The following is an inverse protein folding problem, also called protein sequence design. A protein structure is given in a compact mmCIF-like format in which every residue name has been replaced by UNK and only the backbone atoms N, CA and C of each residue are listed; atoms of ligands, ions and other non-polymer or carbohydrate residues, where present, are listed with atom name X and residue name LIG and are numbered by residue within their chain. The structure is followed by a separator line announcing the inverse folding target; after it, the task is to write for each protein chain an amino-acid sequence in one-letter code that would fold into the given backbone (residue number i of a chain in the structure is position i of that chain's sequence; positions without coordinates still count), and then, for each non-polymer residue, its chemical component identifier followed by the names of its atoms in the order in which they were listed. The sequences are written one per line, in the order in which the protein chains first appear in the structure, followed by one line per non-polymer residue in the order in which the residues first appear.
data_IF_003673868838
#
_entry.id   IF_003673868838
#
_cell.length_a   1.000
_cell.length_b   1.000
_cell.length_c   1.000
_cell.angle_alpha   90.00
_cell.angle_beta   90.00
_cell.angle_gamma   90.00
#
_symmetry.space_group_name_H-M   'P 1'
#
loop_
_entity.id
_entity.type
_entity.pdbx_description
1 polymer ?
#
# COMPACT_ATOMS: atom_id res chain seq x y z
N UNK A 1 -26.25 -13.10 -12.47
CA UNK A 1 -26.16 -12.69 -11.50
C UNK A 1 -25.03 -12.05 -10.70
N UNK A 2 -24.33 -12.55 -10.66
CA UNK A 2 -22.46 -12.68 -9.99
C UNK A 2 -21.95 -11.44 -10.29
N UNK A 3 -21.68 -11.48 -12.24
CA UNK A 3 -21.01 -10.42 -12.59
C UNK A 3 -21.60 -9.36 -12.59
N UNK A 4 -22.66 -9.17 -12.21
CA UNK A 4 -23.25 -7.29 -12.20
C UNK A 4 -23.17 -6.96 -10.70
N UNK A 5 -22.81 -7.67 -9.66
CA UNK A 5 -22.24 -7.43 -8.37
C UNK A 5 -20.97 -6.57 -8.23
N UNK A 6 -20.24 -7.68 -9.02
CA UNK A 6 -18.48 -7.31 -8.95
C UNK A 6 -18.11 -6.30 -9.90
N UNK A 7 -18.87 -5.52 -10.92
CA UNK A 7 -18.65 -4.80 -11.57
C UNK A 7 -19.55 -3.52 -11.18
N UNK A 8 -20.06 -3.21 -10.22
CA UNK A 8 -20.74 -2.16 -9.44
C UNK A 8 -19.69 -1.62 -8.23
N UNK A 9 -19.25 -3.10 -7.55
CA UNK A 9 -18.31 -3.06 -6.82
C UNK A 9 -17.00 -2.40 -7.02
N UNK A 10 -16.29 -2.77 -8.52
CA UNK A 10 -15.17 -2.08 -8.85
C UNK A 10 -15.72 -0.80 -9.49
N UNK A 11 -16.69 -0.21 -9.92
CA UNK A 11 -16.72 1.20 -10.26
C UNK A 11 -17.06 2.00 -9.30
N UNK A 12 -17.22 1.58 -7.78
CA UNK A 12 -17.38 1.86 -6.44
C UNK A 12 -16.06 1.86 -5.59
N UNK A 13 -15.22 1.20 -5.91
CA UNK A 13 -13.69 1.07 -5.48
C UNK A 13 -13.15 2.53 -6.44
N UNK A 14 -13.09 2.12 -7.95
CA UNK A 14 -12.31 3.26 -8.96
C UNK A 14 -12.90 4.62 -8.55
N UNK A 15 -14.16 4.88 -8.44
CA UNK A 15 -14.98 6.28 -8.16
C UNK A 15 -13.87 7.25 -6.94
N UNK A 16 -13.81 6.12 -5.83
CA UNK A 16 -12.93 6.65 -4.45
C UNK A 16 -11.68 6.71 -4.33
N UNK A 17 -11.19 5.87 -5.05
CA UNK A 17 -9.79 6.25 -5.42
C UNK A 17 -9.25 7.23 -6.50
N UNK A 18 -9.87 7.88 -7.37
CA UNK A 18 -9.91 8.72 -8.26
C UNK A 18 -10.49 9.88 -7.62
N UNK A 19 -11.43 9.73 -6.44
CA UNK A 19 -11.33 10.94 -5.77
C UNK A 19 -10.80 11.45 -4.53
N UNK A 20 -10.11 10.25 -4.11
CA UNK A 20 -8.65 10.22 -2.69
C UNK A 20 -7.81 10.72 -3.60
N UNK A 21 -7.10 10.01 -5.17
CA UNK A 21 -5.92 10.69 -6.14
C UNK A 21 -6.17 12.32 -5.98
N UNK A 22 -7.00 13.13 -6.57
CA UNK A 22 -7.05 14.37 -6.53
C UNK A 22 -6.91 15.09 -4.88
N UNK A 23 -6.59 14.63 -3.90
CA UNK A 23 -6.52 15.09 -2.61
C UNK A 23 -4.70 14.99 -2.69
N UNK A 24 -4.50 13.51 -2.48
CA UNK A 24 -3.23 13.05 -2.00
C UNK A 24 -2.06 13.72 -3.10
N UNK A 25 -2.58 13.67 -4.68
CA UNK A 25 -1.49 14.28 -5.64
C UNK A 25 -1.59 15.62 -5.15
N UNK A 26 -2.13 16.50 -4.32
CA UNK A 26 -2.36 17.79 -4.29
C UNK A 26 -1.24 18.14 -2.29
N UNK A 27 -1.02 16.68 -1.42
CA UNK A 27 -0.50 16.34 -0.52
C UNK A 27 0.87 17.03 -0.43
N UNK A 28 1.28 17.89 0.54
CA UNK A 28 2.87 18.27 1.32
C UNK A 28 3.57 16.65 1.02
N UNK A 29 4.76 16.87 0.49
CA UNK A 29 5.92 15.37 1.05
C UNK A 29 5.57 15.70 2.92
N UNK A 30 5.60 16.51 3.57
CA UNK A 30 5.08 16.76 4.82
C UNK A 30 4.18 16.04 5.18
N UNK A 31 3.05 15.92 4.73
CA UNK A 31 1.88 15.20 5.21
C UNK A 31 1.83 13.78 4.86
N UNK A 32 2.29 13.35 3.79
CA UNK A 32 2.45 11.97 3.17
C UNK A 32 3.24 11.74 4.25
N UNK A 33 4.14 12.04 4.80
CA UNK A 33 5.73 11.16 5.20
C UNK A 33 4.97 10.96 7.02
N UNK A 34 4.29 12.50 7.22
CA UNK A 34 3.29 12.42 8.34
C UNK A 34 2.07 10.63 8.65
N UNK A 35 1.18 11.41 7.50
CA UNK A 35 0.46 9.87 7.21
C UNK A 35 1.05 8.58 7.36
N UNK A 36 2.17 7.88 6.99
CA UNK A 36 3.15 7.04 6.64
C UNK A 36 3.83 6.84 7.86
N UNK A 37 4.00 7.64 8.72
CA UNK A 37 4.52 7.77 10.09
C UNK A 37 4.02 7.43 10.64
N UNK A 38 2.26 7.84 11.13
CA UNK A 38 1.68 7.49 11.79
C UNK A 38 1.28 6.46 12.14
N UNK A 39 0.83 5.33 10.43
CA UNK A 39 0.57 4.46 10.07
C UNK A 39 1.24 3.24 11.28
N UNK A 40 2.50 3.95 11.65
CA UNK A 40 3.02 2.95 11.81
C UNK A 40 2.97 2.85 13.87
N UNK A 41 2.47 3.62 14.23
CA UNK A 41 1.79 3.98 15.63
C UNK A 41 0.30 2.81 15.44
N UNK A 42 -0.56 3.19 14.43
CA UNK A 42 -1.33 2.62 14.24
C UNK A 42 -1.50 0.92 14.18
N UNK A 43 -0.53 0.65 13.82
CA UNK A 43 -0.05 -0.84 13.38
C UNK A 43 0.62 -1.45 14.91
N UNK A 44 1.26 -0.65 15.30
CA UNK A 44 1.87 -1.17 17.04
C UNK A 44 0.75 -1.59 17.98
N UNK A 45 -0.54 0.00 18.17
CA UNK A 45 -1.87 -0.63 18.68
C UNK A 45 -2.57 -1.27 18.54
N UNK A 46 -2.56 -1.81 16.99
CA UNK A 46 -3.51 -2.81 16.88
C UNK A 46 -2.73 -4.60 16.78
N UNK A 47 -1.60 -4.58 16.95
CA UNK A 47 -0.73 -5.67 16.21
C UNK A 47 -1.63 -6.69 17.56
N UNK A 48 -2.02 -6.87 18.07
CA UNK A 48 -2.69 -7.87 18.84
C UNK A 48 -4.11 -8.54 17.74
N UNK A 49 -4.45 -7.67 17.05
CA UNK A 49 -5.75 -7.79 16.24
C UNK A 49 -5.10 -9.00 15.23
N UNK A 50 -4.40 -7.99 14.94
CA UNK A 50 -3.28 -8.89 13.14
C UNK A 50 -3.00 -9.88 13.56
N UNK A 51 -2.36 -10.32 14.76
CA UNK A 51 -1.61 -11.66 15.13
C UNK A 51 -2.40 -12.77 15.18
N UNK A 52 -3.99 -11.99 15.86
CA UNK A 52 -5.41 -12.90 15.99
C UNK A 52 -6.04 -13.29 13.98
N UNK A 53 -5.79 -12.46 13.36
CA UNK A 53 -6.36 -12.44 12.17
C UNK A 53 -5.12 -13.51 11.58
N UNK A 54 -4.29 -13.59 11.93
CA UNK A 54 -3.02 -13.99 11.20
C UNK A 54 -3.61 -15.24 11.39
N UNK A 55 -3.39 -15.73 12.44
CA UNK A 55 -3.96 -17.23 13.31
C UNK A 55 -4.87 -17.86 12.41
N UNK A 56 -5.99 -16.80 12.37
CA UNK A 56 -7.00 -17.27 11.09
C UNK A 56 -6.39 -17.79 9.88
N UNK A 57 -5.99 -16.86 9.39
CA UNK A 57 -5.30 -16.92 8.08
C UNK A 57 -4.92 -18.71 7.94
N UNK A 58 -3.37 -18.72 9.18
CA UNK A 58 -2.91 -19.78 9.29
C UNK A 58 -3.36 -21.34 9.70
N UNK A 59 -4.33 -20.83 10.06
CA UNK A 59 -5.08 -22.17 10.10
C UNK A 59 -5.99 -22.55 9.29
N UNK A 60 -6.62 -21.71 8.21
CA UNK A 60 -7.49 -21.99 7.40
C UNK A 60 -6.55 -22.50 5.69
N UNK A 61 -4.94 -22.39 5.97
CA UNK A 61 -4.08 -22.84 5.46
C UNK A 61 -3.77 -24.37 5.32
N UNK A 62 -3.26 -24.10 6.75
CA UNK A 62 -3.15 -25.72 7.24
C UNK A 62 -4.26 -26.76 6.75
N UNK A 63 -5.08 -25.98 6.80
CA UNK A 63 -6.75 -27.21 7.14
C UNK A 63 -6.85 -27.48 5.12
N UNK A 64 -6.05 -26.63 4.58
CA UNK A 64 -5.95 -26.74 3.16
C UNK A 64 -4.51 -27.03 2.41
N UNK A 65 -3.97 -27.91 3.22
CA UNK A 65 -2.86 -28.29 3.12
C UNK A 65 -1.63 -27.75 2.31
N UNK A 66 -2.00 -26.51 2.24
CA UNK A 66 -0.75 -25.95 1.68
C UNK A 66 0.95 -26.17 2.10
N UNK A 67 1.71 -26.04 1.62
CA UNK A 67 3.05 -25.92 1.56
C UNK A 67 3.69 -25.27 2.67
N UNK A 68 4.64 -25.67 3.31
CA UNK A 68 5.38 -25.06 4.44
C UNK A 68 5.52 -23.75 3.98
N UNK A 69 6.14 -23.85 2.88
CA UNK A 69 6.62 -22.32 2.12
C UNK A 69 5.94 -21.73 2.25
N UNK A 70 4.70 -21.53 1.73
CA UNK A 70 3.74 -20.92 1.09
C UNK A 70 3.20 -19.74 2.77
N UNK A 71 2.99 -21.46 3.96
CA UNK A 71 2.80 -20.81 4.97
C UNK A 71 3.11 -19.95 5.76
N UNK A 72 5.00 -20.07 5.62
CA UNK A 72 6.12 -19.13 5.87
C UNK A 72 5.83 -17.74 5.58
N UNK A 73 5.44 -18.06 4.37
CA UNK A 73 5.14 -16.52 3.93
C UNK A 73 3.72 -16.05 4.11
N UNK A 74 3.38 -16.50 4.67
CA UNK A 74 1.59 -15.91 5.23
C UNK A 74 2.26 -15.48 6.68
N UNK A 75 2.93 -16.23 7.65
CA UNK A 75 3.29 -15.71 9.08
C UNK A 75 3.40 -14.28 9.25
N UNK A 76 3.12 -13.99 10.05
CA UNK A 76 3.52 -12.55 11.21
C UNK A 76 3.60 -12.80 12.60
N UNK A 77 4.75 -12.81 12.89
CA UNK A 77 4.65 -12.68 14.57
C UNK A 77 5.30 -11.72 14.31
N UNK A 78 6.09 -11.29 16.38
CA UNK A 78 6.07 -9.91 16.57
C UNK A 78 7.43 -9.25 15.91
N UNK A 79 8.00 -10.56 15.23
CA UNK A 79 9.19 -9.63 14.78
C UNK A 79 9.05 -8.98 13.09
N UNK A 80 8.40 -9.81 12.65
CA UNK A 80 8.15 -9.38 11.38
C UNK A 80 6.98 -8.17 11.35
N UNK A 81 5.93 -7.91 12.27
CA UNK A 81 5.54 -6.90 12.44
C UNK A 81 6.53 -5.78 12.95
N UNK A 82 7.23 -5.86 13.54
CA UNK A 82 8.92 -4.96 13.64
C UNK A 82 8.96 -4.60 12.92
N UNK A 83 9.44 -5.24 12.08
CA UNK A 83 10.06 -4.97 10.50
C UNK A 83 9.23 -4.32 9.55
N UNK A 84 7.65 -4.54 9.54
CA UNK A 84 6.74 -3.41 8.62
C UNK A 84 6.68 -2.26 9.61
N UNK A 85 6.96 -1.78 10.99
CA UNK A 85 7.03 -0.73 11.56
C UNK A 85 8.18 0.06 11.30
N UNK A 86 9.52 -0.90 11.05
CA UNK A 86 10.60 -0.59 10.69
C UNK A 86 10.50 0.27 9.34
N UNK A 87 9.93 -0.49 8.21
CA UNK A 87 9.51 -0.19 6.49
C UNK A 87 9.29 0.80 6.46
N UNK A 88 7.73 1.34 7.53
CA UNK A 88 7.21 2.16 7.21
C UNK A 88 7.86 3.92 7.74
N UNK A 89 8.68 3.88 8.93
CA UNK A 89 9.46 4.47 9.49
C UNK A 89 10.53 4.83 8.34
N UNK A 90 11.04 4.38 7.30
CA UNK A 90 12.52 4.16 6.67
C UNK A 90 11.04 4.97 4.89
N UNK A 91 10.24 4.29 4.72
CA UNK A 91 9.70 4.97 3.74
C UNK A 91 9.52 6.64 4.17
N UNK A 92 8.87 6.83 5.21
CA UNK A 92 8.29 8.22 5.31
C UNK A 92 9.97 9.24 5.42
N UNK A 93 11.20 8.80 6.12
CA UNK A 93 12.09 9.39 6.04
C UNK A 93 12.69 9.31 4.35
N UNK A 94 12.65 8.43 3.56
CA UNK A 94 12.92 8.53 2.42
C UNK A 94 12.76 10.63 1.23
N UNK A 95 13.27 10.55 0.61
CA UNK A 95 13.82 11.85 -0.08
C UNK A 95 12.05 11.53 -0.93
N UNK A 96 11.48 13.19 -1.16
CA UNK A 96 10.50 12.85 -2.05
C UNK A 96 10.43 12.59 -3.48
N UNK A 97 9.89 11.56 -3.81
CA UNK A 97 9.65 11.37 -5.19
C UNK A 97 9.11 12.12 -6.64
N UNK A 98 8.57 13.18 -5.43
CA UNK A 98 7.66 14.36 -6.47
C UNK A 98 8.26 15.41 -6.75
N UNK A 99 8.62 15.92 -7.56
CA UNK A 99 8.91 17.32 -8.42
C UNK A 99 10.59 17.43 -8.59
N UNK A 100 10.91 16.26 -8.80
CA UNK A 100 12.71 16.07 -9.10
C UNK A 100 12.90 16.24 -10.51
N UNK A 101 13.47 17.45 -10.47
CA UNK A 101 14.23 17.79 -12.20
C UNK A 101 14.91 16.22 -12.48
N UNK A 102 14.62 15.97 -13.54
CA UNK A 102 15.14 14.65 -14.26
C UNK A 102 15.75 15.21 -15.61
N UNK A 103 15.30 16.12 -16.13
CA UNK A 103 16.34 16.85 -17.53
C UNK A 103 15.77 17.91 -17.82
N UNK A 104 16.44 18.84 -17.89
CA UNK A 104 16.45 20.10 -18.58
C UNK A 104 17.37 20.59 -19.66
N UNK A 105 16.27 21.13 -20.99
CA UNK A 105 17.59 21.80 -21.52
C UNK A 105 16.42 22.86 -22.11
N UNK A 106 17.17 23.83 -23.48
CA UNK A 106 17.01 25.39 -23.89
C UNK A 106 16.88 24.98 -25.31
N UNK A 107 15.56 24.99 -25.95
CA UNK A 107 15.27 25.03 -27.63
C UNK A 107 16.41 26.23 -28.12
N UNK A 108 16.73 26.18 -29.50
CA UNK A 108 17.12 27.37 -30.28
C UNK A 108 15.96 28.77 -30.17
N UNK A 109 15.00 28.29 -30.12
CA UNK A 109 13.98 29.07 -30.02
C UNK A 109 14.07 30.48 -28.52
N UNK A 110 14.94 29.94 -27.44
CA UNK A 110 14.91 30.22 -26.30
C UNK A 110 14.13 29.83 -25.20
N UNK A 111 13.00 28.57 -25.23
CA UNK A 111 12.68 28.08 -24.67
C UNK A 111 13.31 27.02 -23.83
N UNK A 112 12.70 27.28 -22.55
CA UNK A 112 13.59 26.23 -21.13
C UNK A 112 12.42 24.91 -20.90
N UNK A 113 12.81 24.04 -21.55
CA UNK A 113 12.02 22.79 -20.95
C UNK A 113 12.75 22.11 -19.40
N UNK A 114 12.35 21.47 -18.60
CA UNK A 114 12.46 20.63 -17.84
C UNK A 114 11.33 19.35 -17.52
N UNK A 115 11.93 18.70 -17.68
CA UNK A 115 11.18 16.96 -17.19
C UNK A 115 11.19 16.77 -15.73
N UNK A 116 10.24 16.80 -15.32
CA UNK A 116 9.68 16.51 -13.61
C UNK A 116 8.96 15.23 -13.37
N UNK A 117 9.42 14.52 -12.34
CA UNK A 117 8.18 13.24 -11.47
C UNK A 117 7.44 13.77 -11.35
N UNK A 118 6.39 13.19 -11.58
CA UNK A 118 4.96 13.28 -10.89
C UNK A 118 4.01 12.19 -10.73
N UNK A 119 2.61 12.04 -9.81
CA UNK A 119 1.70 11.01 -9.69
C UNK A 119 1.64 9.92 -10.64
N UNK A 120 1.39 9.13 -10.72
CA UNK A 120 1.09 8.13 -11.96
C UNK A 120 -1.01 8.49 -11.56
N UNK A 121 -1.10 8.50 -10.54
CA UNK A 121 -2.43 7.91 -10.64
C UNK A 121 -3.31 7.06 -9.65
N UNK A 122 -3.58 6.61 -9.63
CA UNK A 122 -4.48 5.25 -9.03
C UNK A 122 -4.09 3.91 -9.77
N UNK A 123 -3.41 3.66 -8.67
CA UNK A 123 -2.47 2.68 -9.09
C UNK A 123 -3.17 0.99 -8.81
N UNK A 124 -3.36 0.14 -9.47
CA UNK A 124 -3.43 -1.33 -9.20
C UNK A 124 -2.85 -2.13 -8.74
N UNK A 125 -2.56 -3.07 -7.66
CA UNK A 125 -1.42 -3.83 -7.36
C UNK A 125 -2.15 -5.15 -7.01
N UNK A 126 -1.65 -6.28 -8.24
CA UNK A 126 -2.06 -8.03 -7.64
C UNK A 126 -0.98 -8.50 -6.70
N UNK A 127 -1.06 -9.02 -5.55
CA UNK A 127 0.45 -9.54 -5.11
C UNK A 127 -0.86 -11.30 -4.83
N UNK A 128 0.85 -12.16 -4.48
CA UNK A 128 0.21 -12.90 -3.67
C UNK A 128 -0.18 -12.51 -1.97
N UNK A 129 -0.44 -13.68 -1.23
CA UNK A 129 -0.70 -13.76 -0.14
C UNK A 129 0.44 -13.85 1.26
N UNK A 130 0.99 -12.80 0.90
CA UNK A 130 1.57 -11.88 1.42
C UNK A 130 1.41 -10.88 2.13
N UNK A 131 0.95 -10.82 3.48
CA UNK A 131 0.36 -9.96 4.25
C UNK A 131 1.31 -8.64 4.28
N UNK A 132 2.58 -8.64 4.62
CA UNK A 132 3.19 -7.37 5.09
C UNK A 132 3.17 -6.94 3.40
N UNK A 133 2.81 -7.04 2.15
CA UNK A 133 3.19 -6.25 1.34
C UNK A 133 1.96 -5.22 0.77
N UNK A 134 0.57 -5.76 1.95
CA UNK A 134 -0.47 -4.86 1.86
C UNK A 134 -0.09 -3.40 2.39
N UNK A 135 0.94 -3.27 3.39
CA UNK A 135 1.85 -2.23 3.64
C UNK A 135 2.91 -1.33 3.13
N UNK A 136 3.82 -2.40 2.46
CA UNK A 136 4.70 -2.03 1.88
C UNK A 136 3.94 -1.26 0.84
N UNK A 137 3.14 -2.11 -0.20
CA UNK A 137 2.64 -1.54 -1.43
C UNK A 137 1.89 0.22 -1.06
N UNK A 138 1.06 -0.24 -0.07
CA UNK A 138 0.19 0.68 -0.06
C UNK A 138 0.87 1.80 0.19
N UNK A 139 1.76 2.29 1.47
CA UNK A 139 2.67 3.39 1.82
C UNK A 139 4.23 3.48 0.65
N UNK A 140 4.32 2.85 0.08
CA UNK A 140 5.04 3.78 -1.21
C UNK A 140 4.26 3.94 -2.33
N UNK A 141 2.45 3.42 -2.51
CA UNK A 141 2.14 5.05 -3.33
C UNK A 141 1.84 6.47 -2.78
N UNK A 142 1.25 5.79 -1.21
CA UNK A 142 1.27 7.25 -0.82
C UNK A 142 2.24 8.05 -0.80
N UNK A 143 3.72 7.60 -0.53
CA UNK A 143 4.70 8.21 -0.62
C UNK A 143 5.12 9.06 -1.99
N UNK A 144 4.44 8.10 -3.51
CA UNK A 144 5.16 9.01 -4.35
C UNK A 144 3.71 9.66 -4.89
N UNK A 145 2.54 10.14 -3.98
CA UNK A 145 1.52 11.07 -4.58
C UNK A 145 0.47 9.79 -5.23
N UNK A 146 0.52 8.57 -4.68
CA UNK A 146 -0.50 7.83 -5.83
C UNK A 146 -1.85 7.44 -4.91
N UNK A 147 -2.51 7.17 -4.99
CA UNK A 147 -4.04 6.54 -4.73
C UNK A 147 -3.30 4.79 -4.80
N UNK A 148 -3.99 3.80 -4.35
CA UNK A 148 -3.61 1.97 -4.60
C UNK A 148 -4.96 1.00 -4.87
N UNK A 149 -5.33 0.62 -5.33
CA UNK A 149 -6.14 -0.68 -5.40
C UNK A 149 -5.83 -1.99 -4.97
N UNK A 150 -5.75 -2.52 -3.71
CA UNK A 150 -4.87 -3.99 -3.36
C UNK A 150 -5.44 -4.98 -3.50
N UNK A 151 -5.18 -5.78 -4.28
CA UNK A 151 -5.79 -7.08 -4.44
C UNK A 151 -4.70 -8.31 -4.07
N UNK A 152 -4.87 -8.96 -2.79
CA UNK A 152 -4.05 -10.02 -1.89
C UNK A 152 -4.84 -11.09 -2.05
N UNK A 153 -3.48 -12.35 -2.00
CA UNK A 153 -4.29 -13.79 -2.46
C UNK A 153 -5.40 -13.60 -1.48
N UNK A 154 -6.61 -14.89 -1.51
CA UNK A 154 -7.14 -15.19 -0.49
C UNK A 154 -6.71 -15.19 0.67
N UNK A 155 -6.23 -16.18 0.69
CA UNK A 155 -5.29 -16.81 1.94
C UNK A 155 -4.88 -16.20 3.40
N UNK A 156 -4.91 -15.15 2.68
CA UNK A 156 -3.93 -13.21 3.99
C UNK A 156 -5.51 -12.72 4.11
N UNK A 157 -6.56 -13.03 3.11
CA UNK A 157 -7.72 -11.95 3.63
C UNK A 157 -8.30 -11.13 4.95
N UNK A 158 -8.01 -11.97 6.06
CA UNK A 158 -8.28 -11.83 7.02
C UNK A 158 -7.33 -10.39 8.19
N UNK A 159 -5.82 -11.02 7.69
CA UNK A 159 -4.66 -10.19 7.69
C UNK A 159 -4.46 -8.82 7.41
N UNK A 160 -4.83 -9.19 5.79
CA UNK A 160 -4.63 -7.76 5.03
C UNK A 160 -6.08 -7.10 5.19
N UNK A 161 -7.16 -7.43 5.39
CA UNK A 161 -8.03 -6.32 6.13
C UNK A 161 -8.11 -5.52 7.05
N UNK A 162 -7.40 -5.53 7.90
CA UNK A 162 -6.57 -5.27 9.06
C UNK A 162 -5.86 -4.41 8.75
N UNK A 163 -4.70 -4.47 8.04
CA UNK A 163 -3.78 -4.06 7.90
C UNK A 163 -4.10 -3.11 6.91
N UNK A 164 -4.84 -3.67 5.87
CA UNK A 164 -5.61 -2.18 4.95
C UNK A 164 -6.01 -1.12 5.75
N UNK A 165 -7.19 -1.20 6.95
CA UNK A 165 -7.58 -0.34 7.52
C UNK A 165 -6.54 0.17 8.27
N UNK A 166 -5.71 -0.01 8.69
CA UNK A 166 -4.48 1.00 9.13
C UNK A 166 -3.87 2.03 8.53
N UNK A 167 -3.99 1.47 7.12
CA UNK A 167 -3.29 2.32 6.14
C UNK A 167 -4.63 3.37 5.77
N UNK A 168 -5.72 3.66 6.25
CA UNK A 168 -6.85 4.50 5.98
C UNK A 168 -7.38 4.99 7.32
#
# INVERSE_FOLDING_TARGET
MTVNKNFEYVKIINKQSQEAFKIISGSSSSDRNLAIFNTSSIIKKNQNEILKANDIDIKNAKAKNLSNAFIDRLILDDKRIKEIVHGLKTISSMNDPIGIELSRWQQPNGLDISRISVPLGVIGIIYESRPNVTIDAGSLCIKAGNTVILRGGSDSINTSKILSRCLR
#
